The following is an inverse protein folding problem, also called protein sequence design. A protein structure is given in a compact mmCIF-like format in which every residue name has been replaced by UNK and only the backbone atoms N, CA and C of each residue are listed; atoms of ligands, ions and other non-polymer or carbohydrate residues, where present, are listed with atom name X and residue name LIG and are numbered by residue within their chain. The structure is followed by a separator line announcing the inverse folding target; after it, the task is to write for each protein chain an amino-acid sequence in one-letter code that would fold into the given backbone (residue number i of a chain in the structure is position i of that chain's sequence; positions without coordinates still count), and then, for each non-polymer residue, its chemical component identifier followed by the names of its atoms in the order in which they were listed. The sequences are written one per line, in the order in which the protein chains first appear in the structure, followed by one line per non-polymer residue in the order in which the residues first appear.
data_IF_391530807789
#
_entry.id   IF_391530807789
#
_cell.length_a   1.000
_cell.length_b   1.000
_cell.length_c   1.000
_cell.angle_alpha   90.00
_cell.angle_beta   90.00
_cell.angle_gamma   90.00
#
_symmetry.space_group_name_H-M   'P 1'
#
loop_
_entity.id
_entity.type
_entity.pdbx_description
1 polymer ?
#
# COMPACT_ATOMS: atom_id res chain seq x y z
N UNK A 1 7.74 -0.11 12.58
CA UNK A 1 7.19 -1.21 12.61
C UNK A 1 7.14 -2.40 11.89
N UNK A 2 7.83 -3.44 12.21
CA UNK A 2 8.08 -4.79 11.17
C UNK A 2 6.13 -5.26 10.56
N UNK A 3 6.10 -5.26 9.44
CA UNK A 3 4.51 -6.10 9.06
C UNK A 3 4.95 -7.24 7.78
N UNK A 4 3.86 -8.08 7.95
CA UNK A 4 4.08 -9.26 7.29
C UNK A 4 3.15 -8.95 5.91
N UNK A 5 2.48 -9.10 4.84
CA UNK A 5 1.86 -8.91 3.60
C UNK A 5 2.00 -9.69 2.37
N UNK A 6 1.31 -10.11 1.66
CA UNK A 6 1.12 -10.86 -0.13
C UNK A 6 0.88 -9.68 -0.36
N UNK A 7 1.78 -9.81 -1.30
CA UNK A 7 2.08 -7.97 -2.53
C UNK A 7 2.06 -9.35 -4.01
N UNK A 8 0.76 -9.44 -4.90
CA UNK A 8 0.56 -9.99 -5.98
C UNK A 8 0.74 -11.53 -6.10
N UNK A 9 0.56 -12.07 -4.62
CA UNK A 9 1.02 -13.73 -3.98
C UNK A 9 2.25 -13.75 -3.70
N UNK A 10 3.23 -12.59 -3.56
CA UNK A 10 4.24 -12.36 -2.91
C UNK A 10 4.39 -12.10 -1.32
N UNK A 11 4.95 -13.04 -0.39
CA UNK A 11 5.09 -12.46 0.89
C UNK A 11 5.99 -11.66 0.82
N UNK A 12 5.35 -10.49 1.92
CA UNK A 12 6.66 -9.21 1.75
C UNK A 12 6.96 -9.33 3.40
N UNK A 13 7.75 -8.93 3.59
CA UNK A 13 8.57 -8.34 5.38
C UNK A 13 8.93 -7.10 4.66
N UNK A 14 8.40 -6.05 5.62
CA UNK A 14 8.81 -5.04 5.72
C UNK A 14 8.98 -3.84 7.17
N UNK A 15 10.01 -3.22 7.28
CA UNK A 15 9.87 -2.41 8.38
C UNK A 15 9.74 -0.66 8.37
N UNK A 16 8.37 -0.58 8.30
CA UNK A 16 7.30 0.87 7.93
C UNK A 16 7.40 1.62 9.32
N UNK A 17 7.27 3.09 9.25
CA UNK A 17 7.11 3.85 10.33
C UNK A 17 5.26 4.33 10.02
N UNK A 18 4.72 3.74 11.37
CA UNK A 18 3.33 4.02 11.53
C UNK A 18 2.45 5.03 10.45
N UNK A 19 3.11 5.44 10.58
CA UNK A 19 2.42 6.82 9.98
C UNK A 19 2.75 6.94 8.31
N UNK A 20 2.91 5.82 7.65
CA UNK A 20 3.61 5.38 6.45
C UNK A 20 2.12 5.31 5.21
N UNK A 21 2.11 5.62 4.72
CA UNK A 21 0.77 5.64 3.92
C UNK A 21 1.56 4.19 3.10
N UNK A 22 -0.20 3.25 2.50
CA UNK A 22 0.55 1.98 1.82
C UNK A 22 0.63 2.66 0.54
N UNK A 23 0.54 3.65 -0.37
CA UNK A 23 1.25 4.13 -1.35
C UNK A 23 2.42 4.65 -1.46
N UNK A 24 2.91 5.26 -0.30
CA UNK A 24 4.54 5.71 0.18
C UNK A 24 5.03 3.90 0.19
N UNK A 25 4.42 2.89 0.99
CA UNK A 25 5.52 1.60 0.88
C UNK A 25 5.60 1.20 0.07
N UNK A 26 4.56 0.91 -0.73
CA UNK A 26 5.00 0.40 -2.11
C UNK A 26 5.39 0.95 -3.25
N UNK A 27 5.50 2.37 -3.57
CA UNK A 27 6.26 2.79 -4.41
C UNK A 27 7.89 3.11 -3.67
N UNK A 28 7.98 3.57 -2.34
CA UNK A 28 9.48 4.14 -2.23
C UNK A 28 10.31 3.20 -1.50
N UNK A 29 9.78 2.14 -0.71
CA UNK A 29 10.47 0.94 -0.10
C UNK A 29 10.15 -0.17 -1.30
N UNK A 30 9.29 -0.31 -1.34
CA UNK A 30 9.09 -1.67 -2.95
C UNK A 30 9.23 -1.37 -4.07
N UNK A 31 9.52 0.08 -4.59
CA UNK A 31 9.81 0.06 -6.07
C UNK A 31 8.28 -0.22 -6.97
N UNK A 32 7.55 -0.45 -6.65
CA UNK A 32 6.38 -0.67 -7.06
C UNK A 32 5.09 0.23 -7.79
N UNK A 33 6.33 1.30 -8.94
CA UNK A 33 5.84 2.52 -9.55
C UNK A 33 4.50 2.25 -10.70
N UNK A 34 3.93 0.65 -10.71
CA UNK A 34 2.85 0.36 -11.08
C UNK A 34 1.86 1.78 -10.74
N UNK A 35 1.15 1.58 -9.53
CA UNK A 35 0.62 2.74 -9.07
C UNK A 35 0.87 3.77 -8.58
N UNK A 36 -0.16 5.15 -8.70
CA UNK A 36 0.74 6.05 -9.48
C UNK A 36 0.35 7.34 -8.05
N UNK A 37 0.73 8.07 -7.83
CA UNK A 37 0.60 9.35 -7.17
C UNK A 37 -0.40 10.32 -8.17
N UNK A 38 -1.20 10.96 -7.16
CA UNK A 38 -2.41 11.71 -8.14
C UNK A 38 -2.86 13.02 -6.95
N UNK A 39 -4.10 12.38 -6.62
CA UNK A 39 -4.59 13.48 -5.73
C UNK A 39 -4.35 13.53 -4.08
N UNK A 40 -3.69 12.37 -3.55
CA UNK A 40 -3.39 11.59 -1.91
C UNK A 40 -4.05 12.24 -1.41
N UNK A 41 -5.54 12.91 -2.02
CA UNK A 41 -6.65 12.89 -0.75
C UNK A 41 -8.00 11.95 -0.66
N UNK A 42 -7.25 10.55 -1.86
CA UNK A 42 -8.75 9.86 -1.97
C UNK A 42 -9.67 10.18 -3.00
N UNK A 43 -9.51 10.82 -4.06
CA UNK A 43 -10.62 11.73 -4.71
C UNK A 43 -10.24 10.90 -6.00
N UNK A 44 -9.17 11.04 -6.48
CA UNK A 44 -8.88 10.56 -8.04
C UNK A 44 -8.80 9.24 -8.24
N UNK A 45 -8.22 8.41 -7.43
CA UNK A 45 -8.42 6.92 -8.12
C UNK A 45 -7.13 6.36 -8.50
N UNK A 46 -6.41 7.13 -9.06
CA UNK A 46 -4.84 7.01 -9.57
C UNK A 46 -3.95 5.94 -8.69
N UNK A 47 -4.66 6.03 -7.55
CA UNK A 47 -3.47 5.24 -6.64
C UNK A 47 -4.37 3.70 -6.04
N UNK A 48 -5.20 3.30 -6.73
CA UNK A 48 -6.31 2.40 -6.75
C UNK A 48 -5.15 1.12 -6.58
N UNK A 49 -5.71 -0.05 -5.62
CA UNK A 49 -5.12 -1.30 -5.76
C UNK A 49 -6.32 -2.24 -4.92
N UNK A 50 -6.25 -3.64 -4.90
CA UNK A 50 -6.91 -4.47 -4.58
C UNK A 50 -6.49 -4.74 -3.37
N UNK A 51 -7.03 -4.78 -2.40
CA UNK A 51 -6.91 -5.25 -0.68
C UNK A 51 -7.96 -6.46 -0.49
N UNK A 52 -7.23 -7.48 -0.29
CA UNK A 52 -8.42 -8.49 -0.42
C UNK A 52 -9.17 -8.69 -1.31
N UNK A 53 -8.94 -8.41 -2.68
CA UNK A 53 -9.97 -8.49 -3.51
C UNK A 53 -10.74 -6.91 -3.78
N UNK A 54 -10.91 -6.25 -2.81
CA UNK A 54 -11.43 -5.32 -2.99
C UNK A 54 -10.93 -3.60 -3.36
N UNK A 55 -11.29 -2.94 -4.00
CA UNK A 55 -10.47 -1.80 -4.51
C UNK A 55 -10.21 -0.70 -3.34
N UNK A 56 -9.36 -0.15 -3.27
CA UNK A 56 -8.91 0.65 -2.13
C UNK A 56 -7.94 1.67 -2.63
N UNK A 57 -8.00 3.10 -2.33
CA UNK A 57 -7.03 3.71 -2.22
C UNK A 57 -5.92 4.33 -1.68
N UNK A 58 -4.98 3.44 -1.84
CA UNK A 58 -3.82 3.48 -1.05
C UNK A 58 -3.26 4.77 -0.40
N UNK A 59 -3.20 5.67 -0.80
CA UNK A 59 -2.93 6.98 -0.47
C UNK A 59 -3.74 7.18 0.97
N UNK A 60 -4.83 6.94 1.61
CA UNK A 60 -5.69 6.90 2.62
C UNK A 60 -5.83 6.19 3.34
N UNK A 61 -4.69 4.74 2.96
CA UNK A 61 -5.02 3.57 3.70
C UNK A 61 -3.51 3.68 4.44
N UNK A 62 -2.56 3.65 5.70
CA UNK A 62 -1.85 3.05 6.25
C UNK A 62 -1.19 1.71 5.71
N UNK A 63 -0.06 1.37 5.63
CA UNK A 63 0.76 0.84 5.28
C UNK A 63 0.59 -0.88 6.39
N UNK A 64 0.37 0.15 7.59
CA UNK A 64 0.64 -0.93 8.88
C UNK A 64 -0.82 -1.67 8.67
N UNK A 65 -1.73 -1.34 8.82
CA UNK A 65 -3.52 -2.23 8.04
C UNK A 65 -3.43 -2.73 6.99
N UNK A 66 -2.01 -3.42 6.05
CA UNK A 66 -1.90 -4.23 5.53
C UNK A 66 -1.16 -5.40 5.75
N UNK A 67 -0.77 -5.54 6.96
CA UNK A 67 -0.45 -6.52 8.09
C UNK A 67 -1.56 -7.51 7.71
N UNK A 68 -0.88 -9.17 7.29
CA UNK A 68 -1.58 -9.73 7.04
C UNK A 68 -2.87 -10.06 5.77
N UNK A 69 -2.32 -9.27 5.47
CA UNK A 69 -3.21 -9.33 4.24
C UNK A 69 -3.06 -9.37 2.67
N UNK A 70 -3.42 -9.50 1.58
CA UNK A 70 -3.05 -9.19 0.46
C UNK A 70 -3.43 -8.20 -0.04
#
# INVERSE_FOLDING_TARGET
MMICFTLNGTPIEIDVPPETTLLTALREELGMFGVKHGCETGECGACTVLFNGEPVNSCVMLAVQADGHE
#
